data_IF_707265366957
#
_entry.id   IF_707265366957
#
_cell.length_a   1.000
_cell.length_b   1.000
_cell.length_c   1.000
_cell.angle_alpha   90.00
_cell.angle_beta   90.00
_cell.angle_gamma   90.00
#
_symmetry.space_group_name_H-M   'P 1'
#
loop_
_entity.id
_entity.type
_entity.pdbx_description
1 polymer ?
#
# COMPACT_ATOMS: atom_id res chain seq x y z
N UNK A 1 49.95 -28.05 21.76
CA UNK A 1 49.11 -28.17 23.18
C UNK A 1 47.36 -27.99 22.47
N UNK A 2 46.44 -28.38 21.37
CA UNK A 2 45.31 -28.08 21.01
C UNK A 2 44.49 -28.33 22.44
N UNK A 3 43.90 -26.75 22.86
CA UNK A 3 43.39 -26.69 23.94
C UNK A 3 41.70 -27.41 23.52
N UNK A 4 41.32 -28.15 24.30
CA UNK A 4 40.15 -29.13 24.63
C UNK A 4 39.06 -28.01 23.54
N UNK A 5 38.55 -28.40 22.65
CA UNK A 5 37.29 -28.31 22.27
C UNK A 5 36.09 -28.17 23.26
N UNK A 6 35.46 -26.85 24.05
CA UNK A 6 35.10 -26.76 25.06
C UNK A 6 33.69 -27.10 24.84
N UNK A 7 32.95 -27.42 24.98
CA UNK A 7 30.95 -28.26 24.95
C UNK A 7 30.33 -27.18 24.71
N UNK A 8 29.94 -26.63 23.82
CA UNK A 8 29.15 -25.35 24.10
C UNK A 8 27.42 -25.62 25.05
N UNK A 9 27.91 -24.09 25.72
CA UNK A 9 26.60 -24.77 27.03
C UNK A 9 25.00 -25.20 26.59
N UNK A 10 24.38 -26.30 27.49
CA UNK A 10 23.53 -26.82 26.87
C UNK A 10 22.33 -26.02 27.06
N UNK A 11 22.40 -24.52 27.67
CA UNK A 11 21.39 -23.60 28.12
C UNK A 11 21.22 -22.95 26.34
N UNK A 12 22.76 -22.39 26.41
CA UNK A 12 22.94 -21.73 24.57
C UNK A 12 22.38 -22.59 23.27
N UNK A 13 22.65 -23.70 23.58
CA UNK A 13 22.01 -25.02 22.06
C UNK A 13 20.53 -25.24 22.09
N UNK A 14 20.17 -25.00 23.43
CA UNK A 14 18.51 -25.07 23.68
C UNK A 14 18.17 -23.75 23.27
N UNK A 15 18.58 -22.88 23.74
CA UNK A 15 17.47 -21.82 22.99
C UNK A 15 17.78 -21.34 21.44
N UNK A 16 19.19 -21.88 21.11
CA UNK A 16 19.64 -21.30 19.75
C UNK A 16 18.77 -22.38 18.68
N UNK A 17 18.67 -23.61 19.25
CA UNK A 17 18.58 -24.68 17.85
C UNK A 17 17.24 -25.85 18.32
N UNK A 18 15.95 -24.34 18.55
CA UNK A 18 14.79 -24.88 19.00
C UNK A 18 14.03 -25.10 17.78
N UNK A 19 13.35 -26.00 17.20
CA UNK A 19 12.78 -26.56 16.53
C UNK A 19 12.09 -25.70 15.93
N UNK A 20 11.70 -25.08 14.78
CA UNK A 20 10.75 -24.51 14.29
C UNK A 20 9.46 -24.87 13.46
N UNK A 21 8.21 -23.98 13.99
CA UNK A 21 7.03 -25.08 13.28
C UNK A 21 7.25 -24.83 11.66
N UNK A 22 5.87 -25.68 11.35
CA UNK A 22 5.53 -25.26 9.73
C UNK A 22 5.15 -23.58 9.61
N UNK A 23 5.45 -23.16 8.68
CA UNK A 23 4.62 -22.14 7.63
C UNK A 23 3.31 -22.07 7.39
N UNK A 24 2.39 -21.06 7.08
CA UNK A 24 1.20 -21.18 6.11
C UNK A 24 1.62 -21.57 4.87
N UNK A 25 0.79 -22.20 3.96
CA UNK A 25 1.27 -22.33 2.43
C UNK A 25 1.25 -21.23 1.39
N UNK A 26 0.44 -20.02 2.14
CA UNK A 26 0.52 -18.82 1.41
C UNK A 26 1.47 -18.14 1.96
N UNK A 27 2.67 -18.49 2.80
CA UNK A 27 3.70 -17.50 2.75
C UNK A 27 4.63 -17.17 1.33
N UNK A 28 4.75 -16.15 1.16
CA UNK A 28 5.82 -15.37 0.43
C UNK A 28 7.21 -15.22 0.48
N UNK A 29 8.16 -16.42 0.55
CA UNK A 29 9.49 -16.20 0.42
C UNK A 29 10.07 -14.37 0.29
N UNK A 30 10.97 -14.36 0.65
CA UNK A 30 11.35 -12.99 0.98
C UNK A 30 12.42 -12.88 0.06
N UNK A 31 12.14 -12.43 -1.54
CA UNK A 31 13.09 -12.14 -2.70
C UNK A 31 13.00 -10.74 -3.29
N UNK A 32 14.05 -9.95 -3.45
CA UNK A 32 14.26 -8.47 -3.84
C UNK A 32 13.99 -8.72 -5.60
N UNK A 33 13.61 -7.30 -6.19
CA UNK A 33 14.26 -7.76 -7.79
C UNK A 33 15.81 -7.88 -8.12
N UNK A 34 15.85 -8.87 -8.99
CA UNK A 34 17.19 -9.03 -9.83
C UNK A 34 17.04 -8.37 -11.19
N UNK A 35 17.97 -7.55 -11.25
CA UNK A 35 18.69 -6.64 -11.81
C UNK A 35 19.54 -6.65 -13.07
N UNK A 36 19.80 -8.46 -12.90
CA UNK A 36 20.69 -9.00 -14.06
C UNK A 36 19.50 -9.10 -15.89
N UNK A 37 18.14 -9.27 -15.28
CA UNK A 37 17.23 -8.70 -16.19
C UNK A 37 17.17 -7.17 -17.09
N UNK A 38 17.97 -6.32 -16.58
CA UNK A 38 18.27 -5.40 -16.88
C UNK A 38 17.16 -4.17 -16.18
N UNK A 39 16.76 -3.11 -16.18
CA UNK A 39 16.22 -1.66 -15.33
C UNK A 39 14.72 -1.76 -15.73
N UNK A 40 14.01 -2.78 -15.43
CA UNK A 40 12.53 -2.86 -15.57
C UNK A 40 11.68 -2.55 -14.23
N UNK A 41 11.60 -0.46 -14.35
CA UNK A 41 11.17 -0.01 -13.00
C UNK A 41 9.44 -0.70 -12.66
N UNK A 42 8.99 -0.92 -13.74
CA UNK A 42 7.67 -1.76 -13.01
C UNK A 42 7.92 -2.94 -12.38
N UNK A 43 8.84 -3.79 -12.71
CA UNK A 43 9.20 -4.99 -12.37
C UNK A 43 9.87 -5.01 -10.87
N UNK A 44 10.36 -4.10 -10.74
CA UNK A 44 11.01 -3.43 -9.20
C UNK A 44 10.19 -2.99 -8.58
N UNK A 45 8.76 -2.43 -9.01
CA UNK A 45 8.42 -1.83 -7.89
C UNK A 45 7.28 -2.89 -7.61
N UNK A 46 7.30 -4.05 -8.29
CA UNK A 46 6.06 -5.05 -8.32
C UNK A 46 6.83 -6.56 -6.87
N UNK A 47 8.31 -6.03 -7.29
CA UNK A 47 9.03 -7.04 -6.04
C UNK A 47 8.61 -6.63 -4.58
N UNK A 48 8.79 -5.46 -4.74
CA UNK A 48 8.28 -4.47 -3.03
C UNK A 48 7.51 -5.75 -1.99
N UNK A 49 6.47 -6.25 -3.20
CA UNK A 49 5.68 -7.24 -1.92
C UNK A 49 6.59 -8.09 -1.56
N UNK A 50 7.14 -8.47 -1.87
CA UNK A 50 8.69 -9.38 -1.14
C UNK A 50 9.59 -9.27 -1.06
N UNK A 51 10.01 -7.63 -1.43
CA UNK A 51 11.39 -7.24 -0.33
C UNK A 51 11.67 -7.08 0.97
N UNK A 52 9.95 -7.22 1.66
CA UNK A 52 9.73 -6.98 3.60
C UNK A 52 10.22 -5.16 3.77
N UNK A 53 10.07 -5.29 5.17
CA UNK A 53 10.11 -4.01 5.73
C UNK A 53 8.79 -3.03 5.17
N UNK A 54 9.55 -1.69 4.95
CA UNK A 54 8.47 -0.48 4.08
C UNK A 54 7.87 -1.08 3.00
N UNK A 55 8.94 -1.33 2.23
CA UNK A 55 8.61 -1.99 0.66
C UNK A 55 7.26 -3.03 0.41
N UNK A 56 7.55 -3.78 1.69
CA UNK A 56 6.24 -4.94 1.77
C UNK A 56 4.83 -3.58 2.11
N UNK A 57 4.87 -3.06 2.96
CA UNK A 57 3.83 -1.47 3.12
C UNK A 57 3.69 -1.09 2.07
N UNK A 58 4.48 -0.54 1.53
CA UNK A 58 4.32 0.32 -0.28
C UNK A 58 3.53 -0.47 -1.34
N UNK A 59 4.01 -1.72 -1.49
CA UNK A 59 2.63 -3.05 -2.11
C UNK A 59 2.15 -3.33 -1.61
N UNK A 60 1.51 -3.16 -0.41
CA UNK A 60 0.13 -2.99 0.27
C UNK A 60 -0.54 -1.98 -0.14
N UNK A 61 -0.16 -0.75 0.12
CA UNK A 61 -1.02 0.47 -0.28
C UNK A 61 -0.91 0.40 -1.62
N UNK A 62 -0.73 0.43 -2.75
CA UNK A 62 -0.25 0.39 -4.18
C UNK A 62 -1.96 -0.85 -4.22
N UNK A 63 -2.02 -2.00 -3.46
CA UNK A 63 -2.76 -3.16 -3.85
C UNK A 63 -4.43 -2.50 -3.17
N UNK A 64 -4.48 -1.70 -1.76
CA UNK A 64 -5.24 -0.82 -1.62
C UNK A 64 -5.88 0.24 -2.61
N UNK A 65 -5.19 0.90 -2.90
CA UNK A 65 -5.53 2.35 -3.88
C UNK A 65 -6.35 1.35 -5.14
N UNK A 66 -5.67 0.44 -5.65
CA UNK A 66 -5.96 -0.32 -6.77
C UNK A 66 -7.78 -0.85 -6.42
N UNK A 67 -7.86 -1.35 -5.29
CA UNK A 67 -9.15 -2.00 -5.00
C UNK A 67 -10.17 -0.58 -4.59
N UNK A 68 -9.90 0.65 -4.34
CA UNK A 68 -10.94 1.99 -4.41
C UNK A 68 -11.05 2.54 -5.50
N UNK A 69 -9.91 2.52 -6.35
CA UNK A 69 -10.10 2.35 -7.93
C UNK A 69 -11.09 1.56 -8.53
N UNK A 70 -10.90 0.43 -8.83
CA UNK A 70 -11.98 -0.71 -8.97
C UNK A 70 -13.47 -0.33 -8.48
N UNK A 71 -13.47 -0.39 -7.30
CA UNK A 71 -14.99 -0.08 -6.68
C UNK A 71 -15.30 0.77 -7.14
N UNK A 72 -14.78 1.89 -7.15
CA UNK A 72 -15.32 3.25 -7.38
C UNK A 72 -15.57 3.49 -9.60
N UNK A 73 -14.89 2.56 -10.36
CA UNK A 73 -15.45 2.40 -11.84
C UNK A 73 -16.37 1.37 -11.83
N UNK A 74 -16.74 0.74 -10.85
CA UNK A 74 -17.92 -0.13 -10.63
C UNK A 74 -19.25 0.12 -11.29
N UNK A 75 -20.42 -0.11 -11.66
CA UNK A 75 -21.30 0.43 -11.88
C UNK A 75 -22.36 0.27 -11.13
N UNK A 76 -22.78 1.16 -10.57
CA UNK A 76 -23.79 1.65 -9.87
C UNK A 76 -24.94 1.61 -10.14
N UNK A 77 -25.88 0.71 -9.33
CA UNK A 77 -27.39 0.49 -9.77
C UNK A 77 -28.50 1.08 -9.45
N UNK A 78 -29.88 0.91 -10.00
CA UNK A 78 -30.53 2.38 -10.35
C UNK A 78 -30.80 2.76 -8.97
N UNK A 79 -31.42 2.12 -7.87
CA UNK A 79 -31.28 2.66 -6.30
C UNK A 79 -30.11 3.52 -5.87
N UNK A 80 -28.84 2.79 -6.04
CA UNK A 80 -27.39 3.55 -5.89
C UNK A 80 -27.80 5.38 -6.37
N UNK A 81 -27.65 4.91 -7.76
CA UNK A 81 -28.33 6.27 -8.60
C UNK A 81 -29.16 7.33 -8.02
N UNK A 82 -30.09 7.11 -7.49
CA UNK A 82 -30.83 7.79 -7.09
C UNK A 82 -30.61 8.33 -5.93
N UNK A 83 -29.94 7.46 -4.83
CA UNK A 83 -29.36 7.66 -3.55
C UNK A 83 -28.56 8.92 -3.77
N UNK A 84 -27.44 8.38 -4.80
CA UNK A 84 -26.26 9.60 -5.00
C UNK A 84 -27.02 10.92 -5.26
N UNK A 85 -28.16 10.85 -6.00
CA UNK A 85 -28.54 12.02 -6.48
C UNK A 85 -29.22 13.17 -5.75
N UNK A 86 -29.45 12.65 -4.31
CA UNK A 86 -29.53 13.81 -2.97
C UNK A 86 -28.12 14.51 -2.34
N UNK A 87 -26.91 14.40 -3.21
CA UNK A 87 -25.96 15.12 -2.89
C UNK A 87 -26.13 16.34 -3.58
N UNK A 88 -25.83 17.12 -2.63
CA UNK A 88 -26.31 18.80 -2.64
C UNK A 88 -25.16 19.24 -4.27
N UNK A 89 -23.70 18.44 -4.44
CA UNK A 89 -23.18 19.30 -5.49
C UNK A 89 -23.19 18.24 -6.93
N UNK A 90 -23.25 18.56 -7.95
CA UNK A 90 -23.09 18.64 -9.39
C UNK A 90 -22.03 17.42 -9.96
N UNK A 91 -21.99 16.57 -9.00
CA UNK A 91 -20.72 15.23 -9.75
C UNK A 91 -21.16 14.38 -10.06
N UNK A 92 -20.79 13.74 -10.45
CA UNK A 92 -21.37 11.91 -11.09
C UNK A 92 -20.79 11.52 -9.85
N UNK A 93 -22.45 10.28 -9.92
CA UNK A 93 -22.28 9.39 -8.83
C UNK A 93 -21.43 8.33 -8.91
N UNK A 94 -20.44 7.52 -7.79
CA UNK A 94 -19.82 6.32 -8.14
C UNK A 94 -19.83 5.70 -6.90
N UNK A 95 -19.40 4.20 -7.19
CA UNK A 95 -19.57 3.32 -6.28
C UNK A 95 -18.59 3.43 -5.00
N UNK A 96 -17.36 4.19 -5.34
CA UNK A 96 -17.09 4.66 -4.24
C UNK A 96 -16.36 6.13 -4.02
N UNK A 97 -16.09 6.78 -3.02
CA UNK A 97 -16.35 8.21 -2.61
C UNK A 97 -14.80 7.89 -2.12
N UNK A 98 -13.26 8.27 -2.49
CA UNK A 98 -12.32 8.46 -2.02
C UNK A 98 -11.47 9.25 -1.67
N UNK A 99 -11.47 9.65 -0.54
CA UNK A 99 -10.96 11.09 0.01
C UNK A 99 -9.86 10.91 0.17
N UNK A 100 -9.11 12.27 -0.20
CA UNK A 100 -7.57 12.65 -0.08
C UNK A 100 -7.50 13.88 1.09
N UNK A 101 -6.68 13.20 2.16
CA UNK A 101 -6.08 14.22 2.82
C UNK A 101 -4.28 14.39 2.64
N UNK A 102 -4.02 15.41 2.77
CA UNK A 102 -3.06 16.27 2.83
C UNK A 102 -2.83 17.46 3.90
N UNK A 103 -1.42 17.19 4.48
CA UNK A 103 -0.90 18.28 5.50
C UNK A 103 -0.64 19.95 4.33
N UNK A 104 0.09 20.92 4.73
CA UNK A 104 0.25 21.62 4.22
C UNK A 104 1.66 22.05 3.37
N UNK A 105 2.69 21.17 3.88
CA UNK A 105 3.79 21.20 3.95
C UNK A 105 3.76 20.06 2.23
N UNK A 106 2.79 19.37 2.39
CA UNK A 106 3.12 18.62 0.49
C UNK A 106 2.45 19.78 -0.28
N UNK A 107 1.41 20.32 -0.22
CA UNK A 107 1.36 21.47 -1.05
C UNK A 107 2.26 22.59 -1.24
N UNK A 108 3.22 22.42 -0.26
CA UNK A 108 4.51 23.76 -0.89
C UNK A 108 5.24 22.80 -1.12
N UNK A 109 5.60 21.43 -1.61
CA UNK A 109 6.41 20.84 -1.96
C UNK A 109 5.87 20.30 -3.41
N UNK A 110 7.21 19.77 -3.87
CA UNK A 110 6.49 19.22 -5.55
C UNK A 110 5.83 17.91 -6.46
N UNK A 111 4.80 17.95 -4.88
CA UNK A 111 3.75 16.88 -4.86
C UNK A 111 2.60 17.20 -5.01
N UNK A 112 2.45 18.53 -5.30
CA UNK A 112 1.72 19.35 -5.58
C UNK A 112 0.60 19.36 -6.96
N UNK A 113 2.40 18.53 -7.66
CA UNK A 113 1.35 18.79 -9.46
C UNK A 113 0.99 17.15 -8.97
N UNK A 114 1.34 16.03 -8.32
CA UNK A 114 0.33 14.75 -8.19
C UNK A 114 -0.85 14.46 -7.68
N UNK A 115 -1.14 16.02 -6.72
CA UNK A 115 -2.30 16.01 -6.08
C UNK A 115 -3.22 16.95 -7.19
N UNK A 116 -2.87 17.75 -7.77
CA UNK A 116 -3.05 18.78 -8.60
C UNK A 116 -4.24 17.58 -10.16
N UNK A 117 -2.91 16.84 -10.32
CA UNK A 117 -3.21 15.72 -11.38
C UNK A 117 -4.54 14.73 -11.05
N UNK A 118 -4.66 14.19 -9.95
CA UNK A 118 -6.04 13.80 -9.18
C UNK A 118 -7.00 14.22 -9.20
N UNK A 119 -7.35 15.35 -8.74
CA UNK A 119 -7.82 16.34 -8.20
C UNK A 119 -8.53 16.98 -9.76
N UNK A 120 -7.82 16.63 -10.43
CA UNK A 120 -8.08 17.68 -12.03
C UNK A 120 -9.17 16.30 -13.33
N UNK A 121 -8.70 15.13 -13.00
CA UNK A 121 -9.09 14.20 -13.27
C UNK A 121 -10.55 13.46 -12.33
N UNK A 122 -10.96 14.18 -11.63
CA UNK A 122 -11.88 13.77 -10.44
C UNK A 122 -11.91 12.49 -10.26
N UNK A 123 -10.74 12.14 -9.77
CA UNK A 123 -9.84 10.84 -9.26
C UNK A 123 -10.31 10.33 -8.01
N UNK A 124 -10.43 11.37 -6.77
CA UNK A 124 -10.46 12.08 -5.51
C UNK A 124 -11.32 12.85 -5.10
N UNK A 125 -11.94 12.70 -4.00
CA UNK A 125 -12.62 14.09 -3.72
C UNK A 125 -12.38 14.76 -2.12
N UNK A 126 -11.95 16.01 -2.59
CA UNK A 126 -10.94 16.68 -1.40
C UNK A 126 -12.24 17.24 -0.62
N UNK A 127 -11.91 17.54 0.76
CA UNK A 127 -12.39 17.99 1.80
C UNK A 127 -11.85 19.22 2.24
N UNK A 128 -12.37 20.42 2.21
CA UNK A 128 -11.95 21.73 2.71
C UNK A 128 -12.78 21.83 4.19
N UNK A 129 -12.74 21.61 5.04
CA UNK A 129 -13.28 22.44 6.08
C UNK A 129 -13.61 24.03 5.75
N UNK A 130 -14.35 24.70 5.00
CA UNK A 130 -14.80 25.64 5.35
C UNK A 130 -15.06 26.16 6.80
N UNK A 131 -14.24 26.66 7.22
CA UNK A 131 -14.43 27.24 8.50
C UNK A 131 -14.35 28.79 8.30
N UNK A 132 -15.47 29.51 7.70
CA UNK A 132 -15.78 30.12 7.55
C UNK A 132 -15.81 30.97 8.51
N UNK A 133 -14.69 31.64 8.78
CA UNK A 133 -14.59 33.13 9.92
C UNK A 133 -15.89 34.09 9.29
#
# INVERSE_FOLDING_TARGET
>A
RFGALQRAPAAALQAVLKRSGRLPTESLPVRGYDFAGGPDHGALLRSFRTTGFQATSFAQAVAEIHRMIAAKLEPLSEEERDRAGLNPWPRATSGCTIFLGFTSNLISSGVRETIRYLVQHNMVRWWTSRTRR
#
